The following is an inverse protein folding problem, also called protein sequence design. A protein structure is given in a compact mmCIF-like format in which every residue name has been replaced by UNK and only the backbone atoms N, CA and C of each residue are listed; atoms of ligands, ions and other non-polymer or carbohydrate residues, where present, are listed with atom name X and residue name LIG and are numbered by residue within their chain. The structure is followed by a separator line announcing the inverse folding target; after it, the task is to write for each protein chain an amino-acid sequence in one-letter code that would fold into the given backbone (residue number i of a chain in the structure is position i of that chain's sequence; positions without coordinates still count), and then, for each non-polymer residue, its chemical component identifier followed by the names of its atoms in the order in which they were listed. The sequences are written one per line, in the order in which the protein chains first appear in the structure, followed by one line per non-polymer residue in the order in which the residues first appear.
data_IF_198838738960
#
_entry.id   IF_198838738960
#
_cell.length_a   1.000
_cell.length_b   1.000
_cell.length_c   1.000
_cell.angle_alpha   90.00
_cell.angle_beta   90.00
_cell.angle_gamma   90.00
#
_symmetry.space_group_name_H-M   'P 1'
#
loop_
_entity.id
_entity.type
_entity.pdbx_description
1 polymer ?
#
# COMPACT_ATOMS: atom_id res chain seq x y z
N UNK A 1 -68.96 16.41 -38.28
CA UNK A 1 -67.62 15.98 -39.14
C UNK A 1 -66.31 17.11 -38.13
N UNK A 2 -66.38 18.04 -38.79
CA UNK A 2 -65.59 19.22 -38.44
C UNK A 2 -65.74 19.42 -36.44
N UNK A 3 -67.01 19.28 -35.92
CA UNK A 3 -66.83 19.32 -34.47
C UNK A 3 -66.29 18.33 -33.39
N UNK A 4 -65.97 17.10 -34.41
CA UNK A 4 -65.40 15.72 -33.84
C UNK A 4 -63.63 16.40 -34.37
N UNK A 5 -63.33 16.88 -35.27
CA UNK A 5 -61.87 16.85 -35.48
C UNK A 5 -61.61 18.36 -34.44
N UNK A 6 -62.21 18.74 -33.94
CA UNK A 6 -61.82 20.56 -33.41
C UNK A 6 -61.85 19.63 -32.16
N UNK A 7 -62.47 18.83 -31.58
CA UNK A 7 -62.83 18.15 -30.02
C UNK A 7 -61.86 17.23 -29.83
N UNK A 8 -61.17 16.53 -30.75
CA UNK A 8 -60.33 15.60 -31.21
C UNK A 8 -58.72 16.17 -31.66
N UNK A 9 -58.98 17.54 -32.16
CA UNK A 9 -57.11 18.01 -32.16
C UNK A 9 -56.43 17.28 -33.68
N UNK A 10 -57.19 16.35 -34.10
CA UNK A 10 -56.32 15.60 -34.78
C UNK A 10 -57.57 15.17 -36.42
N UNK A 11 -56.48 15.53 -37.44
CA UNK A 11 -57.22 15.11 -38.53
C UNK A 11 -56.49 13.81 -39.35
N UNK A 12 -56.92 12.90 -39.74
CA UNK A 12 -56.57 11.76 -40.82
C UNK A 12 -56.15 12.45 -42.55
N UNK A 13 -54.79 11.93 -42.46
CA UNK A 13 -54.34 12.87 -43.57
C UNK A 13 -54.68 12.66 -45.02
N UNK A 14 -55.01 11.83 -45.45
CA UNK A 14 -56.20 11.59 -46.58
C UNK A 14 -57.76 12.07 -46.58
N UNK A 15 -58.28 12.28 -45.81
CA UNK A 15 -59.24 13.52 -45.35
C UNK A 15 -59.20 14.57 -45.46
N UNK A 16 -57.72 15.09 -44.94
CA UNK A 16 -57.33 16.63 -45.21
C UNK A 16 -56.76 16.36 -47.14
N UNK A 17 -56.76 15.86 -47.89
CA UNK A 17 -55.95 15.86 -49.07
C UNK A 17 -57.54 15.91 -49.80
N UNK A 18 -58.28 15.58 -49.45
CA UNK A 18 -59.36 15.63 -50.13
C UNK A 18 -60.08 16.88 -50.16
N UNK A 19 -60.25 17.25 -49.11
CA UNK A 19 -60.35 18.91 -48.57
C UNK A 19 -60.30 20.07 -49.74
N UNK A 20 -60.96 21.39 -49.91
CA UNK A 20 -60.86 22.64 -50.65
C UNK A 20 -59.70 23.17 -50.31
N UNK A 21 -59.14 23.74 -50.81
CA UNK A 21 -57.88 24.52 -49.80
C UNK A 21 -58.56 25.39 -49.06
N UNK A 22 -59.91 26.61 -49.38
CA UNK A 22 -60.81 27.29 -48.73
C UNK A 22 -61.14 26.40 -47.47
N UNK A 23 -61.39 25.43 -47.48
CA UNK A 23 -62.07 24.52 -45.98
C UNK A 23 -60.95 24.17 -45.29
N UNK A 24 -59.38 23.92 -45.94
CA UNK A 24 -58.60 23.42 -44.64
C UNK A 24 -57.92 25.13 -44.11
N UNK A 25 -57.87 25.98 -44.62
CA UNK A 25 -57.40 27.49 -44.43
C UNK A 25 -58.26 27.68 -43.14
N UNK A 26 -59.70 27.30 -43.57
CA UNK A 26 -60.95 27.65 -42.45
C UNK A 26 -60.83 26.36 -41.48
N UNK A 27 -60.62 25.47 -41.46
CA UNK A 27 -59.75 24.24 -40.27
C UNK A 27 -59.14 25.02 -39.62
N UNK A 28 -58.04 24.86 -40.09
CA UNK A 28 -56.84 25.15 -39.62
C UNK A 28 -56.97 26.61 -38.48
N UNK A 29 -57.50 27.61 -38.83
CA UNK A 29 -57.63 29.19 -38.28
C UNK A 29 -58.55 28.51 -37.05
N UNK A 30 -59.57 28.13 -37.15
CA UNK A 30 -60.31 26.93 -35.90
C UNK A 30 -59.44 26.62 -35.08
N UNK A 31 -59.11 25.56 -35.51
CA UNK A 31 -58.04 24.54 -34.81
C UNK A 31 -57.13 25.13 -34.04
N UNK A 32 -55.96 26.20 -34.67
CA UNK A 32 -55.44 27.42 -33.88
C UNK A 32 -55.91 27.80 -33.13
N UNK A 33 -57.41 28.72 -33.08
CA UNK A 33 -58.26 28.92 -32.09
C UNK A 33 -58.34 28.33 -30.64
N UNK A 34 -58.31 27.24 -30.96
CA UNK A 34 -59.23 26.25 -30.04
C UNK A 34 -57.70 25.97 -29.31
N UNK A 35 -56.64 25.89 -29.79
CA UNK A 35 -55.17 25.32 -29.47
C UNK A 35 -54.87 26.54 -28.26
N UNK A 36 -55.03 27.70 -28.83
CA UNK A 36 -54.73 28.80 -27.55
C UNK A 36 -55.95 29.03 -26.76
N UNK A 37 -56.96 28.53 -27.05
CA UNK A 37 -57.84 28.59 -26.16
C UNK A 37 -58.01 27.74 -24.86
N UNK A 38 -57.66 26.27 -25.31
CA UNK A 38 -57.17 25.05 -24.26
C UNK A 38 -55.82 25.55 -24.04
N UNK A 39 -54.86 25.90 -24.61
CA UNK A 39 -53.63 26.35 -24.12
C UNK A 39 -53.77 27.54 -22.57
N UNK A 40 -54.69 28.19 -23.25
CA UNK A 40 -54.85 29.52 -21.91
C UNK A 40 -55.91 29.18 -20.77
N UNK A 41 -57.02 28.23 -21.42
CA UNK A 41 -57.88 27.47 -19.86
C UNK A 41 -56.97 26.89 -19.15
N UNK A 42 -55.89 25.78 -19.88
CA UNK A 42 -54.68 25.37 -18.61
C UNK A 42 -53.94 26.14 -18.13
N UNK A 43 -53.63 26.92 -18.38
CA UNK A 43 -52.42 27.86 -17.95
C UNK A 43 -53.27 28.56 -17.10
N UNK A 44 -54.27 29.11 -17.24
CA UNK A 44 -55.41 30.01 -15.92
C UNK A 44 -55.22 29.10 -14.95
N UNK A 45 -56.07 27.57 -14.98
CA UNK A 45 -56.12 26.70 -14.30
C UNK A 45 -54.59 26.32 -13.82
N UNK A 46 -53.68 26.39 -14.73
CA UNK A 46 -52.44 26.10 -13.63
C UNK A 46 -52.23 27.46 -12.42
N UNK A 47 -52.69 28.65 -12.90
CA UNK A 47 -51.97 30.00 -12.08
C UNK A 47 -53.02 29.95 -11.24
N UNK A 48 -54.27 29.78 -10.85
CA UNK A 48 -55.32 29.44 -10.03
C UNK A 48 -54.69 28.40 -9.48
N UNK A 49 -54.94 27.28 -9.59
CA UNK A 49 -54.02 26.15 -9.26
C UNK A 49 -52.62 26.14 -8.06
N UNK A 50 -51.47 27.41 -8.25
CA UNK A 50 -50.68 27.62 -7.95
C UNK A 50 -51.06 29.06 -7.41
N UNK A 51 -51.89 29.69 -7.34
CA UNK A 51 -52.68 31.04 -6.17
C UNK A 51 -53.06 30.17 -5.20
N UNK A 52 -53.73 29.01 -5.38
CA UNK A 52 -54.38 27.94 -4.52
C UNK A 52 -53.21 26.84 -3.49
N UNK A 53 -52.03 26.67 -4.23
CA UNK A 53 -50.93 25.64 -3.48
C UNK A 53 -50.31 26.95 -2.84
N UNK A 54 -50.29 28.16 -3.02
CA UNK A 54 -49.36 29.07 -2.50
C UNK A 54 -50.37 29.27 -1.08
N UNK A 55 -51.52 28.83 -0.61
CA UNK A 55 -52.31 29.08 0.11
C UNK A 55 -51.03 28.09 0.76
N UNK A 56 -51.06 28.57 2.38
CA UNK A 56 -50.07 27.58 3.53
C UNK A 56 -51.08 26.49 3.60
N UNK A 57 -50.27 25.58 2.76
CA UNK A 57 -50.69 24.02 3.28
C UNK A 57 -49.68 23.41 4.55
N UNK A 58 -50.31 23.15 6.03
CA UNK A 58 -49.61 22.98 7.01
C UNK A 58 -48.76 21.50 6.97
N UNK A 59 -48.06 21.39 6.03
CA UNK A 59 -46.79 20.48 5.78
C UNK A 59 -45.76 21.50 5.22
N UNK A 60 -44.63 21.55 5.98
CA UNK A 60 -43.21 22.29 5.35
C UNK A 60 -42.88 21.84 4.25
N UNK A 61 -43.61 21.94 3.05
CA UNK A 61 -42.62 22.01 1.62
C UNK A 61 -41.13 22.71 1.67
N UNK A 62 -40.20 22.57 1.85
CA UNK A 62 -38.49 23.01 1.75
C UNK A 62 -38.57 24.02 0.73
N UNK A 63 -39.35 25.44 0.84
CA UNK A 63 -39.41 26.60 0.26
C UNK A 63 -37.78 26.88 -0.01
N UNK A 64 -37.52 27.40 -1.16
CA UNK A 64 -35.84 28.08 -1.56
C UNK A 64 -36.14 29.69 -1.57
N UNK A 65 -35.82 30.42 -1.11
CA UNK A 65 -35.85 31.52 -0.88
C UNK A 65 -34.47 32.39 -1.11
N UNK A 66 -34.51 32.83 -2.23
CA UNK A 66 -32.68 34.27 -2.66
C UNK A 66 -32.63 34.65 -1.27
N UNK A 67 -31.66 35.18 -1.08
CA UNK A 67 -31.00 36.27 -0.81
C UNK A 67 -30.84 37.54 -1.74
N UNK A 68 -31.76 38.32 -1.31
CA UNK A 68 -31.48 39.52 -2.12
C UNK A 68 -30.84 40.86 -1.78
N UNK A 69 -29.74 41.69 -1.92
CA UNK A 69 -29.11 42.88 -2.03
C UNK A 69 -30.37 43.91 -2.09
N UNK A 70 -29.74 44.94 -1.76
CA UNK A 70 -30.56 46.46 -1.30
C UNK A 70 -30.92 46.80 -2.49
N UNK A 71 -30.33 46.26 -3.68
CA UNK A 71 -30.78 46.79 -5.42
C UNK A 71 -31.66 45.96 -5.96
N UNK A 72 -32.17 44.77 -5.15
CA UNK A 72 -33.22 43.97 -5.68
C UNK A 72 -32.80 42.64 -6.11
N UNK A 73 -31.32 42.91 -6.64
CA UNK A 73 -30.34 41.45 -7.44
C UNK A 73 -30.32 40.82 -6.34
N UNK A 74 -29.97 39.21 -6.99
CA UNK A 74 -29.53 38.29 -6.25
C UNK A 74 -28.55 38.29 -5.19
N UNK A 75 -28.35 38.34 -4.09
CA UNK A 75 -26.72 38.13 -3.26
C UNK A 75 -25.94 36.99 -3.79
N UNK A 76 -24.78 37.32 -3.88
CA UNK A 76 -23.74 36.81 -4.41
C UNK A 76 -22.45 36.66 -4.01
N UNK A 77 -22.35 35.25 -3.20
CA UNK A 77 -21.00 35.37 -2.54
C UNK A 77 -19.65 34.81 -3.70
N UNK A 78 -18.44 35.68 -3.72
CA UNK A 78 -17.38 34.97 -4.29
C UNK A 78 -16.07 34.24 -3.26
N UNK A 79 -16.13 33.37 -3.38
CA UNK A 79 -14.42 32.82 -2.47
C UNK A 79 -13.25 33.32 -2.91
N UNK A 80 -13.25 34.11 -2.08
CA UNK A 80 -11.66 34.63 -1.97
C UNK A 80 -11.91 36.35 -2.54
N UNK A 81 -13.27 36.95 -2.60
CA UNK A 81 -13.17 38.00 -3.00
C UNK A 81 -13.05 38.73 -1.50
N UNK A 82 -13.25 38.89 -0.29
CA UNK A 82 -13.58 38.99 0.66
C UNK A 82 -12.40 39.07 1.83
N UNK A 83 -12.06 40.22 2.11
CA UNK A 83 -10.87 40.51 2.76
C UNK A 83 -10.36 39.72 3.54
N UNK A 84 -11.19 39.03 4.53
CA UNK A 84 -11.13 37.77 5.38
C UNK A 84 -10.47 36.15 4.72
N UNK A 85 -10.84 36.21 3.85
CA UNK A 85 -11.48 34.35 2.64
C UNK A 85 -9.66 34.52 1.92
N UNK A 86 -9.36 33.46 2.26
CA UNK A 86 -8.47 32.84 1.47
C UNK A 86 -8.49 32.85 -0.08
N UNK A 87 -7.59 33.33 -0.82
CA UNK A 87 -8.03 33.50 -2.30
C UNK A 87 -8.39 32.39 -3.06
N UNK A 88 -9.00 32.24 -4.12
CA UNK A 88 -9.28 31.05 -5.22
C UNK A 88 -8.59 30.53 -5.24
N UNK A 89 -7.11 30.65 -5.77
CA UNK A 89 -5.91 30.27 -6.20
C UNK A 89 -5.30 29.18 -4.72
N UNK A 90 -4.86 30.13 -4.22
CA UNK A 90 -4.07 29.75 -2.64
C UNK A 90 -4.91 28.14 -2.16
N UNK A 91 -6.45 28.33 -2.32
CA UNK A 91 -7.01 27.21 -1.79
C UNK A 91 -6.98 25.99 -2.67
N UNK A 92 -6.91 26.49 -4.26
CA UNK A 92 -6.60 25.50 -5.54
C UNK A 92 -5.33 24.64 -5.10
N UNK A 93 -4.07 25.55 -4.78
CA UNK A 93 -2.78 25.17 -5.10
C UNK A 93 -2.81 24.17 -3.65
N UNK A 94 -3.40 24.35 -2.48
CA UNK A 94 -3.23 23.95 -1.05
C UNK A 94 -3.48 22.26 -1.49
N UNK A 95 -4.93 22.33 -2.38
CA UNK A 95 -5.60 20.85 -2.66
C UNK A 95 -4.76 20.20 -3.98
N UNK A 96 -4.15 20.67 -4.43
CA UNK A 96 -3.47 19.70 -5.55
C UNK A 96 -1.95 19.60 -4.43
N UNK A 97 -1.48 20.40 -3.71
CA UNK A 97 -0.33 20.12 -2.80
C UNK A 97 -0.78 18.62 -2.12
N UNK A 98 -1.93 19.03 -1.67
CA UNK A 98 -2.49 17.81 -0.38
C UNK A 98 -2.69 16.17 -1.03
N UNK A 99 -2.69 16.46 -2.49
CA UNK A 99 -3.23 15.32 -3.44
C UNK A 99 -1.77 14.57 -3.57
N UNK A 100 -0.76 15.70 -4.64
CA UNK A 100 0.07 15.12 -4.59
C UNK A 100 0.96 14.18 -3.67
N UNK A 101 1.08 15.29 -2.50
CA UNK A 101 1.63 14.53 -0.93
C UNK A 101 1.16 13.54 -0.96
N UNK A 102 -0.28 12.92 -0.87
CA UNK A 102 -1.09 11.96 -0.28
C UNK A 102 -0.25 10.55 -1.96
N UNK A 103 -0.47 11.00 -2.45
CA UNK A 103 -0.17 10.81 -4.09
C UNK A 103 1.25 9.82 -3.93
N UNK A 104 2.36 10.91 -3.40
CA UNK A 104 4.12 10.42 -2.88
C UNK A 104 4.12 9.49 -1.68
N UNK A 105 2.98 9.23 -0.84
CA UNK A 105 2.88 8.84 0.19
C UNK A 105 2.52 7.23 0.05
N UNK A 106 1.25 7.06 -0.87
CA UNK A 106 0.93 5.59 -0.96
C UNK A 106 2.24 4.95 -1.72
N UNK A 107 2.58 5.37 -3.11
CA UNK A 107 3.88 5.15 -4.04
C UNK A 107 4.93 4.70 -2.78
N UNK A 108 5.54 5.45 -2.25
CA UNK A 108 6.60 5.17 -1.31
C UNK A 108 6.52 3.91 -0.44
N UNK A 109 5.36 3.52 0.11
CA UNK A 109 4.38 2.55 1.31
C UNK A 109 4.90 1.64 0.03
N UNK A 110 4.14 1.65 -0.93
CA UNK A 110 3.88 0.57 -2.02
C UNK A 110 5.30 -0.10 -2.42
N UNK A 111 6.53 1.30 -2.52
CA UNK A 111 7.54 0.87 -2.83
C UNK A 111 8.61 -0.19 -1.65
N UNK A 112 8.25 0.43 0.07
CA UNK A 112 8.78 -0.13 0.68
C UNK A 112 8.45 -1.68 0.65
N UNK A 113 6.68 -1.99 0.67
CA UNK A 113 6.15 -2.90 0.85
C UNK A 113 6.95 -4.30 -0.17
N UNK A 114 7.03 -3.76 -1.63
CA UNK A 114 7.32 -4.72 -2.39
C UNK A 114 9.39 -4.69 -2.26
N UNK A 115 10.08 -3.90 -1.86
CA UNK A 115 11.35 -4.03 -1.06
C UNK A 115 11.47 -4.95 0.53
N UNK A 116 10.45 -4.98 1.25
CA UNK A 116 10.00 -5.62 2.60
C UNK A 116 9.92 -7.24 1.49
N UNK A 117 9.10 -7.29 0.59
CA UNK A 117 8.75 -9.02 -0.12
C UNK A 117 10.45 -9.04 -0.45
N UNK A 118 10.80 -8.37 -1.34
CA UNK A 118 12.17 -8.49 -1.71
C UNK A 118 13.07 -9.24 -0.84
N UNK A 119 13.36 -8.31 0.31
CA UNK A 119 14.20 -8.85 1.51
C UNK A 119 13.62 -10.15 2.17
N UNK A 120 12.51 -10.54 2.28
CA UNK A 120 11.79 -11.41 3.38
C UNK A 120 12.04 -12.62 2.25
N UNK A 121 11.62 -12.53 1.10
CA UNK A 121 12.22 -13.77 0.24
C UNK A 121 13.73 -14.09 -0.07
N UNK A 122 14.59 -12.86 0.13
CA UNK A 122 16.20 -13.01 -0.08
C UNK A 122 16.47 -13.85 1.17
N UNK A 123 15.76 -13.55 2.42
CA UNK A 123 16.21 -13.98 3.87
C UNK A 123 15.69 -15.33 4.02
N UNK A 124 14.42 -15.56 3.37
CA UNK A 124 13.87 -16.96 3.81
C UNK A 124 14.71 -17.71 2.90
N UNK A 125 15.41 -17.56 1.20
CA UNK A 125 16.17 -18.37 0.54
C UNK A 125 17.57 -18.27 1.45
N UNK A 126 18.03 -17.92 2.33
CA UNK A 126 19.07 -18.22 3.32
C UNK A 126 18.67 -19.42 4.31
N UNK A 127 17.86 -18.76 5.28
CA UNK A 127 17.09 -19.61 6.09
C UNK A 127 16.55 -21.34 5.61
N UNK A 128 16.53 -21.40 4.24
CA UNK A 128 15.58 -22.32 3.36
C UNK A 128 16.69 -23.02 2.67
N UNK A 129 17.93 -22.84 2.37
CA UNK A 129 18.70 -23.38 1.81
C UNK A 129 19.57 -24.95 2.19
N UNK A 130 19.59 -25.84 1.67
CA UNK A 130 19.58 -26.95 1.68
C UNK A 130 21.19 -27.36 2.56
N UNK A 131 21.82 -25.83 1.35
CA UNK A 131 23.69 -26.15 1.78
C UNK A 131 24.23 -25.90 2.75
N UNK A 132 23.29 -24.60 3.71
CA UNK A 132 23.41 -23.95 4.86
C UNK A 132 23.34 -25.17 6.38
N UNK A 133 22.14 -26.09 6.01
CA UNK A 133 21.76 -27.00 6.91
C UNK A 133 22.79 -28.54 6.49
N UNK A 134 23.04 -28.91 5.58
CA UNK A 134 24.31 -29.87 5.12
C UNK A 134 25.15 -29.28 5.94
N UNK A 135 25.68 -28.09 5.61
CA UNK A 135 26.93 -27.86 6.24
C UNK A 135 27.12 -27.56 7.94
N UNK A 136 26.06 -27.11 8.23
CA UNK A 136 25.75 -27.54 9.70
C UNK A 136 25.74 -29.21 10.28
N UNK A 137 25.13 -29.61 9.31
CA UNK A 137 25.00 -31.25 9.85
C UNK A 137 26.63 -32.26 9.08
N UNK A 138 27.33 -31.26 7.95
CA UNK A 138 28.13 -32.09 8.27
C UNK A 138 29.37 -31.64 9.41
N UNK A 139 29.25 -30.21 10.10
CA UNK A 139 29.89 -29.87 11.27
C UNK A 139 29.61 -30.57 12.38
N UNK A 140 28.58 -30.76 12.64
CA UNK A 140 27.81 -31.88 13.45
C UNK A 140 28.33 -32.96 13.68
N UNK A 141 28.79 -33.89 12.40
CA UNK A 141 29.50 -35.58 12.21
C UNK A 141 30.78 -35.25 12.48
N UNK A 142 31.35 -34.42 11.80
CA UNK A 142 32.67 -33.75 11.73
C UNK A 142 33.50 -33.66 13.80
N UNK A 143 32.48 -33.14 14.37
CA UNK A 143 32.58 -33.21 15.71
C UNK A 143 32.51 -34.05 16.67
N UNK A 144 31.24 -34.93 16.11
CA UNK A 144 31.37 -36.08 16.99
C UNK A 144 32.43 -36.98 16.43
N UNK A 145 32.92 -37.03 15.07
CA UNK A 145 34.03 -38.11 14.95
C UNK A 145 35.36 -37.37 15.77
N UNK A 146 35.59 -36.38 16.07
CA UNK A 146 36.38 -35.76 16.77
C UNK A 146 36.51 -36.32 18.06
N UNK A 147 35.36 -36.07 18.80
CA UNK A 147 35.02 -36.55 20.45
C UNK A 147 35.06 -37.76 20.23
N UNK A 148 34.82 -38.90 19.59
CA UNK A 148 35.16 -40.34 19.22
C UNK A 148 36.11 -40.79 19.44
N UNK A 149 37.28 -40.18 18.21
CA UNK A 149 38.79 -40.09 17.78
C UNK A 149 39.35 -39.68 19.63
N UNK A 150 38.94 -38.86 19.71
CA UNK A 150 39.47 -38.12 21.52
C UNK A 150 39.12 -38.84 22.82
N UNK A 151 38.13 -39.78 22.96
CA UNK A 151 37.89 -40.98 23.62
C UNK A 151 38.82 -41.98 23.01
N UNK A 152 39.07 -42.59 21.95
CA UNK A 152 40.11 -43.07 21.89
C UNK A 152 41.23 -43.14 21.75
N UNK A 153 41.73 -42.18 21.55
CA UNK A 153 43.29 -41.59 22.13
C UNK A 153 43.44 -41.88 23.77
N UNK A 154 42.10 -41.12 24.52
CA UNK A 154 42.22 -41.78 25.56
C UNK A 154 42.55 -42.86 26.68
N UNK A 155 41.65 -43.80 25.86
CA UNK A 155 41.34 -45.03 26.12
C UNK A 155 42.88 -45.76 25.90
N UNK A 156 43.43 -45.21 24.81
CA UNK A 156 45.00 -45.92 24.28
C UNK A 156 45.85 -45.31 25.37
N UNK A 157 45.48 -44.13 25.74
CA UNK A 157 46.38 -43.46 26.75
C UNK A 157 46.17 -43.72 28.17
N UNK A 158 44.90 -44.64 28.77
CA UNK A 158 44.53 -45.30 29.90
C UNK A 158 45.00 -46.63 29.71
N UNK A 159 45.08 -47.44 28.64
CA UNK A 159 45.99 -48.52 28.24
C UNK A 159 47.02 -48.37 28.77
N UNK A 160 48.10 -47.42 27.72
CA UNK A 160 49.25 -47.09 27.78
C UNK A 160 49.89 -46.87 29.47
N UNK A 161 49.30 -46.25 29.87
CA UNK A 161 49.64 -45.70 31.72
C UNK A 161 48.96 -47.11 32.53
N UNK A 162 48.21 -47.89 32.36
CA UNK A 162 48.32 -49.28 32.89
C UNK A 162 49.39 -49.91 32.83
N UNK A 163 49.60 -50.14 31.63
CA UNK A 163 50.89 -51.05 30.95
C UNK A 163 51.70 -50.51 31.96
N UNK A 164 52.25 -49.26 31.26
CA UNK A 164 53.41 -48.42 32.01
C UNK A 164 53.34 -48.41 33.67
N UNK A 165 52.15 -48.38 34.28
CA UNK A 165 51.95 -48.36 35.28
C UNK A 165 52.60 -49.62 36.20
N UNK A 166 52.15 -50.94 35.20
CA UNK A 166 52.52 -51.86 35.69
C UNK A 166 53.92 -51.96 35.64
N UNK A 167 54.70 -51.88 34.61
CA UNK A 167 56.15 -51.83 34.27
C UNK A 167 56.72 -50.76 35.29
N UNK A 168 56.03 -50.01 36.07
CA UNK A 168 56.83 -49.02 37.52
C UNK A 168 56.69 -49.30 38.71
N UNK A 169 56.26 -50.96 38.40
CA UNK A 169 56.42 -51.48 40.07
C UNK A 169 57.08 -52.56 39.12
N UNK A 170 57.98 -52.97 38.40
CA UNK A 170 58.43 -53.97 37.98
C UNK A 170 60.24 -53.37 37.98
N UNK A 171 60.14 -51.88 38.28
CA UNK A 171 61.23 -51.03 37.88
C UNK A 171 61.52 -50.44 39.24
N UNK A 172 61.39 -50.76 40.38
CA UNK A 172 62.32 -50.82 41.28
C UNK A 172 63.30 -51.97 41.84
N UNK A 173 64.03 -52.58 40.82
CA UNK A 173 65.02 -53.60 40.74
C UNK A 173 65.97 -53.03 39.96
N UNK A 174 66.62 -51.80 39.08
CA UNK A 174 67.32 -51.51 38.25
C UNK A 174 68.04 -50.45 38.49
N UNK A 175 67.70 -49.62 39.90
CA UNK A 175 68.85 -48.83 39.95
C UNK A 175 69.98 -49.16 40.70
N UNK A 176 70.76 -49.73 40.45
CA UNK A 176 72.09 -49.84 40.98
C UNK A 176 73.10 -50.52 40.06
N UNK A 177 73.64 -50.15 38.75
CA UNK A 177 74.81 -50.66 37.82
C UNK A 177 75.17 -49.49 37.14
N UNK A 178 76.22 -49.38 37.71
CA UNK A 178 77.22 -48.20 37.09
C UNK A 178 77.94 -48.32 35.52
N UNK A 179 77.40 -47.67 34.32
CA UNK A 179 78.41 -47.87 33.41
C UNK A 179 78.12 -46.50 32.46
N UNK A 180 79.50 -45.56 32.55
CA UNK A 180 79.87 -44.01 31.85
C UNK A 180 80.25 -45.00 30.08
N UNK A 181 80.25 -44.09 28.74
CA UNK A 181 81.09 -43.74 28.53
C UNK A 181 80.51 -42.48 27.73
N UNK A 182 81.40 -41.42 27.41
CA UNK A 182 81.65 -40.19 26.87
C UNK A 182 81.38 -41.00 25.33
N UNK A 183 80.60 -39.80 24.20
CA UNK A 183 80.93 -38.95 23.38
C UNK A 183 80.14 -38.23 22.71
N UNK A 184 80.38 -36.58 22.34
CA UNK A 184 80.21 -36.12 21.44
C UNK A 184 78.98 -35.30 21.31
N UNK A 185 78.70 -33.45 21.22
CA UNK A 185 77.71 -33.46 20.38
C UNK A 185 77.80 -33.13 19.26
N UNK A 186 76.39 -32.93 18.48
CA UNK A 186 76.30 -31.58 17.97
C UNK A 186 75.12 -30.58 18.10
N UNK A 187 75.08 -29.64 18.50
CA UNK A 187 74.49 -28.53 18.19
C UNK A 187 73.78 -28.51 17.10
N UNK A 188 72.33 -27.93 17.09
CA UNK A 188 71.17 -27.32 16.46
C UNK A 188 70.47 -26.66 17.19
N UNK A 189 69.92 -25.20 17.36
CA UNK A 189 68.70 -24.50 17.71
C UNK A 189 68.40 -24.62 16.20
N UNK A 190 66.72 -24.01 16.57
CA UNK A 190 66.16 -22.75 16.47
C UNK A 190 65.06 -22.88 17.03
N UNK A 191 64.93 -22.01 17.96
CA UNK A 191 64.06 -20.64 17.90
C UNK A 191 62.52 -20.55 17.97
N UNK A 192 62.43 -20.20 19.47
CA UNK A 192 60.56 -19.61 19.73
C UNK A 192 60.28 -18.73 18.47
N UNK A 193 58.95 -19.00 18.38
CA UNK A 193 58.45 -17.84 17.37
C UNK A 193 57.32 -17.41 18.57
N UNK A 194 57.69 -17.11 19.57
CA UNK A 194 56.42 -16.09 20.46
C UNK A 194 56.02 -14.74 19.24
N UNK A 195 54.73 -14.68 18.87
CA UNK A 195 53.88 -14.19 17.93
C UNK A 195 52.83 -13.41 19.06
N UNK A 196 52.87 -13.11 19.47
CA UNK A 196 51.70 -12.27 20.52
C UNK A 196 51.86 -10.70 19.37
N UNK A 197 50.27 -10.93 19.44
CA UNK A 197 50.18 -9.74 18.37
C UNK A 197 48.62 -9.09 19.46
N UNK A 198 49.25 -7.95 19.75
CA UNK A 198 48.31 -7.53 20.36
C UNK A 198 46.84 -6.50 19.91
N UNK A 199 45.56 -6.75 20.62
CA UNK A 199 44.72 -5.96 20.41
C UNK A 199 44.43 -4.00 20.37
N UNK A 200 44.42 -3.43 19.19
CA UNK A 200 44.27 -2.43 19.19
C UNK A 200 42.30 -1.68 18.50
N UNK A 201 41.44 -1.40 19.23
CA UNK A 201 40.48 -0.80 18.94
C UNK A 201 40.89 0.56 18.67
N UNK A 202 40.41 0.84 17.42
CA UNK A 202 40.74 2.04 16.80
C UNK A 202 40.08 2.82 15.80
N UNK A 203 38.76 4.03 16.64
CA UNK A 203 38.26 5.12 16.06
C UNK A 203 37.74 5.04 14.58
N UNK A 204 36.22 5.25 14.39
CA UNK A 204 35.36 6.41 14.76
C UNK A 204 35.81 7.72 13.72
N UNK A 205 35.00 6.93 12.77
CA UNK A 205 35.49 8.64 11.98
C UNK A 205 34.06 8.50 10.95
N UNK A 206 33.46 9.82 11.56
CA UNK A 206 32.36 10.50 10.83
C UNK A 206 32.67 11.96 9.88
N UNK A 207 31.72 11.52 8.79
CA UNK A 207 31.34 12.60 7.82
C UNK A 207 30.42 12.13 6.54
#
# INVERSE_FOLDING_TARGET
MLQQILTDMYIDPELLAELNEEQKQTLFFKMRGEQIRRWKEREAQLEKQEVKAKKPSRRAGKQVSWLHSSNDDVWVWVMGEHPTDTPYEQICDAIMAERAARQAQDEAEQLRAQKEKELVKRFSKIYMDPEVELCRQEEEQKEHMRQEAAEEQRKIEEELKVFWGGLSQISHVISSFTFQPSIHLPTVYPSLGHGGVECTPGSIGHE
#
